data_IF_311353202277
#
_entry.id   IF_311353202277
#
_cell.length_a   1.000
_cell.length_b   1.000
_cell.length_c   1.000
_cell.angle_alpha   90.00
_cell.angle_beta   90.00
_cell.angle_gamma   90.00
#
_symmetry.space_group_name_H-M   'P 1'
#
loop_
_entity.id
_entity.type
_entity.pdbx_description
1 polymer ?
#
# COMPACT_ATOMS: atom_id res chain seq x y z
N UNK A 1 -26.64 -23.84 -7.91
CA UNK A 1 -25.72 -22.71 -8.83
C UNK A 1 -25.15 -21.84 -7.57
N UNK A 2 -24.01 -22.06 -7.00
CA UNK A 2 -23.68 -21.08 -6.33
C UNK A 2 -22.97 -19.94 -7.45
N UNK A 3 -23.60 -18.78 -7.58
CA UNK A 3 -23.03 -17.45 -8.61
C UNK A 3 -22.18 -16.82 -7.35
N UNK A 4 -20.28 -17.44 -7.49
CA UNK A 4 -19.52 -16.54 -6.99
C UNK A 4 -19.66 -14.94 -7.98
N UNK A 5 -20.30 -14.15 -7.27
CA UNK A 5 -19.94 -12.76 -7.56
C UNK A 5 -18.79 -12.38 -7.14
N UNK A 6 -18.00 -12.14 -8.57
CA UNK A 6 -16.41 -11.53 -8.66
C UNK A 6 -16.76 -10.38 -8.60
N UNK A 7 -16.35 -9.68 -6.67
CA UNK A 7 -16.21 -8.53 -6.95
C UNK A 7 -14.90 -7.84 -7.81
N UNK A 8 -15.24 -6.72 -8.61
CA UNK A 8 -14.69 -5.74 -9.24
C UNK A 8 -12.91 -6.17 -7.95
N UNK A 9 -12.27 -6.59 -7.94
CA UNK A 9 -10.50 -6.29 -7.33
C UNK A 9 -10.11 -5.68 -8.17
N UNK A 10 -10.30 -4.04 -7.81
CA UNK A 10 -9.33 -3.21 -8.90
C UNK A 10 -7.79 -3.41 -8.45
N UNK A 11 -6.64 -3.68 -9.23
CA UNK A 11 -5.55 -3.74 -8.91
C UNK A 11 -4.96 -2.41 -8.80
N UNK A 12 -5.61 -1.63 -7.39
CA UNK A 12 -5.04 -0.37 -7.27
C UNK A 12 -6.14 0.58 -7.56
N UNK A 13 -5.48 2.21 -6.39
CA UNK A 13 -6.31 3.21 -7.34
C UNK A 13 -6.01 3.95 -8.46
N UNK A 14 -5.16 3.77 -8.70
CA UNK A 14 -5.57 4.02 -10.82
C UNK A 14 -5.84 3.42 -11.62
N UNK A 15 -6.13 1.88 -11.79
CA UNK A 15 -6.70 1.17 -12.06
C UNK A 15 -8.71 1.76 -11.74
N UNK A 16 -8.68 1.63 -10.70
CA UNK A 16 -10.38 2.67 -11.06
C UNK A 16 -10.45 3.94 -11.25
N UNK A 17 -9.21 4.92 -11.52
CA UNK A 17 -9.41 6.14 -12.17
C UNK A 17 -9.69 5.75 -13.28
N UNK A 18 -9.02 4.87 -14.10
CA UNK A 18 -9.06 5.17 -15.62
C UNK A 18 -10.90 4.53 -15.65
N UNK A 19 -10.91 3.44 -14.66
CA UNK A 19 -12.39 3.09 -15.18
C UNK A 19 -13.59 4.02 -15.20
N UNK A 20 -13.22 5.10 -13.65
CA UNK A 20 -14.34 6.06 -13.45
C UNK A 20 -14.04 6.97 -14.77
N UNK A 21 -13.23 7.12 -15.13
CA UNK A 21 -13.03 7.91 -16.66
C UNK A 21 -13.48 7.58 -17.59
N UNK A 22 -13.32 5.92 -18.04
CA UNK A 22 -14.36 4.98 -18.75
C UNK A 22 -15.50 5.28 -19.09
N UNK A 23 -16.12 5.24 -17.73
CA UNK A 23 -17.43 4.88 -17.25
C UNK A 23 -18.05 6.44 -17.44
N UNK A 24 -17.79 7.63 -17.43
CA UNK A 24 -17.72 9.00 -17.66
C UNK A 24 -17.72 9.14 -19.30
N UNK A 25 -16.98 8.17 -19.88
CA UNK A 25 -16.08 8.69 -20.81
C UNK A 25 -15.71 10.13 -21.49
N UNK A 26 -14.72 10.11 -20.21
CA UNK A 26 -13.73 11.50 -20.29
C UNK A 26 -12.38 11.08 -20.60
N UNK A 27 -11.75 12.04 -21.21
CA UNK A 27 -10.47 12.26 -21.01
C UNK A 27 -9.46 12.12 -20.15
N UNK A 28 -8.00 11.46 -20.13
CA UNK A 28 -6.95 11.98 -18.94
C UNK A 28 -6.82 13.07 -18.93
N UNK A 29 -7.47 14.05 -18.30
CA UNK A 29 -7.24 15.54 -18.28
C UNK A 29 -7.21 16.24 -16.87
N UNK A 30 -6.78 17.14 -16.31
CA UNK A 30 -7.25 18.23 -15.38
C UNK A 30 -8.50 17.71 -15.04
N UNK A 31 -9.06 18.80 -15.56
CA UNK A 31 -10.78 19.19 -15.70
C UNK A 31 -11.89 17.88 -15.69
N UNK A 32 -11.32 16.60 -16.32
CA UNK A 32 -11.88 15.46 -16.04
C UNK A 32 -12.18 14.44 -14.59
N UNK A 33 -10.55 14.84 -14.08
CA UNK A 33 -9.88 14.26 -12.90
C UNK A 33 -10.62 14.53 -11.65
N UNK A 34 -10.93 16.32 -11.92
CA UNK A 34 -11.57 17.12 -11.23
C UNK A 34 -13.23 16.63 -10.63
N UNK A 35 -13.99 16.02 -12.13
CA UNK A 35 -15.28 15.51 -12.21
C UNK A 35 -15.35 14.46 -11.46
N UNK A 36 -14.08 13.67 -11.88
CA UNK A 36 -14.76 12.38 -11.05
C UNK A 36 -13.98 12.23 -9.55
N UNK A 37 -13.94 13.25 -9.07
CA UNK A 37 -13.28 13.27 -8.18
C UNK A 37 -13.94 12.78 -6.71
N UNK A 38 -15.46 13.09 -7.36
CA UNK A 38 -16.49 12.65 -6.03
C UNK A 38 -16.77 11.62 -6.11
N UNK A 39 -17.06 11.16 -7.39
CA UNK A 39 -17.17 9.53 -7.47
C UNK A 39 -15.83 8.54 -6.68
N UNK A 40 -14.53 9.09 -7.24
CA UNK A 40 -13.33 7.97 -6.24
C UNK A 40 -13.73 8.15 -4.79
N UNK A 41 -14.19 9.40 -4.39
CA UNK A 41 -13.99 9.52 -2.90
C UNK A 41 -15.74 8.61 -2.62
N UNK A 42 -16.87 8.92 -2.94
CA UNK A 42 -17.76 7.90 -2.87
C UNK A 42 -17.38 5.87 -3.12
N UNK A 43 -16.51 5.87 -4.33
CA UNK A 43 -15.77 4.61 -4.10
C UNK A 43 -15.66 4.20 -2.76
N UNK A 44 -14.22 4.81 -2.76
CA UNK A 44 -13.79 4.07 -1.62
C UNK A 44 -14.54 4.18 0.07
N UNK A 45 -15.67 5.06 0.32
CA UNK A 45 -16.29 5.17 1.27
C UNK A 45 -17.32 3.90 1.46
N UNK A 46 -17.77 3.43 0.27
CA UNK A 46 -18.71 2.58 0.12
C UNK A 46 -18.18 1.13 -0.19
N UNK A 47 -16.68 1.15 -0.65
CA UNK A 47 -15.95 -0.46 -0.44
C UNK A 47 -15.69 -0.42 0.74
N UNK A 48 -15.40 -1.71 1.27
CA UNK A 48 -14.64 -2.09 2.11
C UNK A 48 -12.84 -2.01 1.72
N UNK A 49 -12.35 -1.37 0.81
CA UNK A 49 -11.00 -1.15 0.73
C UNK A 49 -10.08 -1.69 1.72
N UNK A 50 -9.32 -2.57 1.99
CA UNK A 50 -8.55 -3.66 2.82
C UNK A 50 -7.56 -2.28 3.44
N UNK A 51 -7.37 -2.47 4.28
CA UNK A 51 -6.64 -1.42 5.32
C UNK A 51 -5.25 -1.49 5.04
N UNK A 52 -4.51 -2.55 4.28
CA UNK A 52 -3.23 -2.71 3.55
C UNK A 52 -3.35 -1.61 2.51
N UNK A 53 -4.38 -1.32 1.33
CA UNK A 53 -3.96 -0.34 -0.01
C UNK A 53 -4.70 0.46 0.68
N UNK A 54 -5.04 0.90 1.82
CA UNK A 54 -6.29 1.88 1.92
C UNK A 54 -5.17 3.29 2.09
N UNK A 55 -4.04 3.61 2.35
CA UNK A 55 -2.81 4.34 2.10
C UNK A 55 -3.08 4.84 1.14
N UNK A 56 -2.71 4.07 -0.10
CA UNK A 56 -2.15 4.68 -1.81
C UNK A 56 -3.73 5.09 -2.12
N UNK A 57 -4.75 4.39 -1.78
CA UNK A 57 -6.21 5.45 -2.33
C UNK A 57 -6.39 6.44 -1.59
N UNK A 58 -5.85 6.73 -0.52
CA UNK A 58 -6.15 7.73 0.25
C UNK A 58 -5.11 9.10 -0.19
N UNK A 59 -3.85 8.47 -1.05
CA UNK A 59 -3.05 9.30 -1.41
C UNK A 59 -3.17 9.91 -2.56
N UNK A 60 -4.48 9.02 -3.24
CA UNK A 60 -4.54 9.41 -4.43
C UNK A 60 -6.34 10.33 -4.36
N UNK A 61 -7.25 9.90 -3.41
CA UNK A 61 -7.75 10.91 -2.77
C UNK A 61 -7.19 12.62 -2.69
N UNK A 62 -6.58 12.46 -1.76
CA UNK A 62 -5.96 14.03 -1.37
C UNK A 62 -5.67 14.48 -2.40
N UNK A 63 -4.90 14.23 -3.59
CA UNK A 63 -4.48 14.70 -5.07
C UNK A 63 -5.71 15.16 -5.52
N UNK A 64 -6.70 14.46 -5.72
CA UNK A 64 -8.02 14.84 -6.23
C UNK A 64 -8.63 15.82 -5.58
N UNK A 65 -8.54 15.79 -4.02
CA UNK A 65 -9.29 16.71 -3.30
C UNK A 65 -8.48 18.04 -3.73
N UNK A 66 -7.25 18.37 -3.78
CA UNK A 66 -6.69 19.09 -4.17
C UNK A 66 -6.45 19.98 -5.37
N UNK A 67 -7.44 19.20 -6.55
CA UNK A 67 -7.39 19.57 -7.98
C UNK A 67 -8.46 19.80 -7.73
N UNK A 68 -9.39 19.60 -7.24
CA UNK A 68 -11.12 19.94 -6.81
C UNK A 68 -11.05 21.65 -5.83
N UNK A 69 -10.16 21.61 -5.06
CA UNK A 69 -10.21 22.61 -4.21
C UNK A 69 -9.67 24.03 -5.17
N UNK A 70 -8.40 23.94 -5.38
CA UNK A 70 -7.91 24.92 -6.52
C UNK A 70 -9.12 25.09 -7.68
N UNK A 71 -9.85 24.53 -8.51
CA UNK A 71 -10.76 24.60 -9.27
C UNK A 71 -12.05 25.66 -8.50
N UNK A 72 -12.23 25.40 -7.21
CA UNK A 72 -13.24 26.57 -6.24
C UNK A 72 -12.66 27.94 -5.81
N UNK A 73 -11.32 27.14 -5.36
CA UNK A 73 -10.51 28.10 -4.72
C UNK A 73 -9.23 29.17 -5.88
N UNK A 74 -9.57 29.56 -7.04
CA UNK A 74 -7.97 30.06 -7.66
C UNK A 74 -7.16 31.26 -7.10
N UNK A 75 -7.23 31.57 -6.13
CA UNK A 75 -5.97 32.58 -5.87
C UNK A 75 -5.37 31.99 -4.96
N UNK A 76 -5.25 31.13 -4.28
CA UNK A 76 -4.35 30.24 -3.21
C UNK A 76 -3.49 29.53 -4.21
N UNK A 77 -2.53 30.87 -4.51
CA UNK A 77 -1.33 29.67 -5.00
C UNK A 77 -0.17 28.90 -4.22
N UNK A 78 -0.62 28.19 -3.87
CA UNK A 78 0.49 27.27 -3.38
C UNK A 78 1.29 26.73 -4.21
N UNK A 79 2.13 27.29 -4.30
CA UNK A 79 3.57 27.05 -5.25
C UNK A 79 4.09 25.57 -5.82
N UNK A 80 4.24 25.10 -4.27
CA UNK A 80 5.35 23.30 -4.21
C UNK A 80 4.17 22.92 -4.48
N UNK A 81 2.90 22.64 -4.47
CA UNK A 81 2.05 21.36 -4.77
C UNK A 81 2.02 21.00 -6.62
N UNK A 82 1.96 22.07 -7.16
CA UNK A 82 1.60 22.49 -8.81
C UNK A 82 2.44 21.08 -9.40
N UNK A 83 3.61 20.21 -8.73
CA UNK A 83 4.56 19.23 -9.26
C UNK A 83 3.54 18.20 -9.18
N UNK A 84 2.88 17.45 -8.25
CA UNK A 84 2.25 16.39 -7.56
C UNK A 84 1.02 16.33 -8.79
N UNK A 85 0.62 17.08 -9.35
CA UNK A 85 -0.99 16.90 -10.05
C UNK A 85 -0.57 17.04 -11.51
N UNK A 86 0.56 17.68 -12.34
CA UNK A 86 0.88 16.94 -13.73
C UNK A 86 1.21 15.56 -13.29
N UNK A 87 1.93 15.40 -12.17
CA UNK A 87 2.39 14.14 -11.94
C UNK A 87 1.30 13.15 -12.01
N UNK A 88 0.10 13.32 -12.11
CA UNK A 88 -1.12 12.41 -11.46
C UNK A 88 -1.47 11.82 -12.97
N UNK A 89 -1.79 13.21 -13.82
CA UNK A 89 -2.12 13.04 -15.18
C UNK A 89 -1.24 11.92 -16.41
N UNK A 90 0.30 12.16 -16.35
CA UNK A 90 1.40 11.32 -16.48
C UNK A 90 1.12 10.00 -15.77
N UNK A 91 1.14 9.97 -14.62
CA UNK A 91 1.18 8.73 -14.28
C UNK A 91 0.10 7.92 -14.65
N UNK A 92 -1.53 8.39 -14.52
CA UNK A 92 -2.56 8.15 -15.56
C UNK A 92 -2.14 7.58 -17.13
N UNK A 93 -1.89 8.24 -17.95
CA UNK A 93 -1.18 7.96 -18.93
C UNK A 93 -0.37 6.54 -19.47
N UNK A 94 0.67 6.89 -18.63
CA UNK A 94 1.85 5.66 -18.59
C UNK A 94 1.28 4.54 -17.81
N UNK A 95 0.39 4.27 -16.66
CA UNK A 95 -0.44 3.03 -16.03
C UNK A 95 -1.33 2.66 -17.64
N UNK A 96 -1.96 3.72 -18.13
CA UNK A 96 -2.57 2.91 -19.35
C UNK A 96 -2.14 2.64 -20.34
N UNK A 97 -1.03 2.82 -21.01
CA UNK A 97 -0.04 2.57 -21.46
C UNK A 97 0.29 1.03 -21.36
N UNK A 98 0.86 1.12 -19.69
CA UNK A 98 1.20 -0.48 -19.57
C UNK A 98 0.14 -1.54 -19.60
N UNK A 99 -0.87 -1.12 -19.27
CA UNK A 99 -1.73 -2.13 -19.62
C UNK A 99 -2.79 -2.45 -20.87
N UNK A 100 -2.07 -1.39 -21.54
CA UNK A 100 -2.40 -1.88 -23.26
C UNK A 100 -1.53 -2.60 -23.55
N UNK A 101 -0.09 -2.71 -23.10
CA UNK A 101 1.09 -3.63 -23.28
C UNK A 101 1.02 -4.58 -22.67
N UNK A 102 0.43 -4.63 -21.75
CA UNK A 102 0.24 -6.08 -21.14
C UNK A 102 -1.12 -6.81 -21.68
N UNK A 103 -2.13 -6.26 -21.99
CA UNK A 103 -2.84 -7.17 -23.10
C UNK A 103 -2.63 -7.32 -24.40
N UNK A 104 -1.80 -6.59 -24.94
CA UNK A 104 -0.86 -7.43 -26.07
C UNK A 104 -0.13 -8.26 -25.64
N UNK A 105 0.77 -8.48 -24.64
CA UNK A 105 1.54 -9.26 -24.32
C UNK A 105 0.87 -10.43 -24.02
N UNK A 106 -0.82 -10.58 -22.84
CA UNK A 106 -1.46 -11.58 -22.95
C UNK A 106 -2.12 -12.33 -24.14
N UNK A 107 -2.37 -11.23 -25.35
CA UNK A 107 -3.16 -11.73 -26.05
C UNK A 107 -1.82 -12.79 -26.92
N UNK A 108 -0.66 -12.33 -27.21
CA UNK A 108 0.19 -12.68 -27.00
C UNK A 108 0.81 -14.40 -26.87
N UNK A 109 0.76 -14.08 -25.51
CA UNK A 109 0.95 -15.52 -24.83
C UNK A 109 -0.62 -16.45 -24.57
N UNK A 110 -1.60 -15.94 -24.93
CA UNK A 110 -3.00 -16.77 -25.79
C UNK A 110 -2.93 -17.33 -27.09
N UNK A 111 -2.43 -16.53 -28.02
CA UNK A 111 -2.57 -16.82 -29.59
C UNK A 111 -1.02 -17.69 -29.77
N UNK A 112 -1.59 -18.92 -29.62
CA UNK A 112 -0.72 -20.17 -29.64
C UNK A 112 0.11 -20.25 -31.29
N UNK A 113 1.25 -20.24 -31.64
CA UNK A 113 2.37 -20.74 -31.93
C UNK A 113 2.97 -21.21 -30.44
N UNK A 114 1.96 -22.05 -29.84
CA UNK A 114 2.69 -22.95 -28.55
C UNK A 114 4.39 -23.37 -29.21
N UNK A 115 5.17 -23.30 -28.89
CA UNK A 115 6.75 -24.00 -29.35
C UNK A 115 6.46 -24.98 -28.05
N UNK A 116 6.16 -26.10 -28.05
CA UNK A 116 6.33 -27.31 -27.25
C UNK A 116 7.30 -27.55 -27.42
N UNK A 117 8.21 -27.51 -25.91
CA UNK A 117 9.78 -28.14 -25.83
C UNK A 117 10.05 -29.21 -26.45
N UNK A 118 10.43 -30.15 -27.39
CA UNK A 118 11.07 -30.94 -27.91
C UNK A 118 11.59 -31.51 -26.17
N UNK A 119 10.76 -32.88 -25.75
CA UNK A 119 11.09 -33.80 -24.82
C UNK A 119 12.23 -34.38 -25.89
N UNK A 120 13.40 -34.25 -24.76
CA UNK A 120 14.31 -34.59 -25.70
C UNK A 120 13.83 -36.59 -25.27
N UNK A 121 13.64 -37.44 -26.28
CA UNK A 121 13.71 -38.82 -26.59
C UNK A 121 14.59 -39.59 -25.79
N UNK A 122 14.58 -39.68 -24.63
CA UNK A 122 15.74 -40.56 -23.76
C UNK A 122 16.57 -41.82 -24.55
N UNK A 123 17.52 -41.21 -25.54
CA UNK A 123 18.46 -41.60 -25.86
C UNK A 123 19.44 -41.71 -24.66
N UNK A 124 19.84 -42.56 -23.78
CA UNK A 124 20.53 -42.96 -22.46
C UNK A 124 22.36 -43.32 -23.15
N UNK A 125 22.59 -41.84 -24.04
CA UNK A 125 24.33 -41.48 -24.45
C UNK A 125 24.24 -41.74 -22.69
N UNK A 126 25.73 -42.21 -22.40
CA UNK A 126 26.64 -42.38 -21.43
C UNK A 126 26.99 -41.00 -21.00
N UNK A 127 26.41 -40.51 -20.02
CA UNK A 127 26.76 -38.65 -20.07
C UNK A 127 27.93 -38.83 -19.47
N UNK A 128 29.11 -38.14 -20.19
CA UNK A 128 30.43 -38.18 -19.77
C UNK A 128 30.22 -37.09 -19.47
N UNK A 129 30.28 -36.43 -18.35
CA UNK A 129 30.71 -34.93 -17.88
C UNK A 129 31.56 -34.41 -18.29
N UNK A 130 31.89 -33.41 -19.87
CA UNK A 130 32.36 -32.42 -19.71
C UNK A 130 32.31 -31.25 -19.82
N UNK A 131 33.28 -30.54 -19.07
CA UNK A 131 32.49 -29.14 -18.86
C UNK A 131 33.09 -28.15 -20.01
N UNK A 132 32.78 -27.40 -20.67
CA UNK A 132 32.92 -26.00 -21.44
C UNK A 132 34.17 -25.89 -20.93
N UNK A 133 34.82 -25.65 -21.80
CA UNK A 133 36.56 -25.04 -21.57
C UNK A 133 36.58 -23.71 -20.73
N UNK A 134 35.44 -22.84 -20.98
CA UNK A 134 35.73 -21.80 -20.19
C UNK A 134 35.02 -21.81 -18.61
N UNK A 135 34.75 -23.27 -18.34
CA UNK A 135 33.63 -22.89 -16.71
C UNK A 135 35.01 -24.02 -16.34
N UNK A 136 35.07 -23.16 -14.88
CA UNK A 136 36.04 -23.99 -13.88
C UNK A 136 35.46 -23.96 -12.45
N UNK A 137 35.85 -24.57 -11.97
CA UNK A 137 35.24 -24.67 -10.37
C UNK A 137 35.22 -23.60 -9.79
N UNK A 138 35.76 -22.17 -9.68
CA UNK A 138 35.84 -20.91 -9.54
C UNK A 138 34.44 -19.98 -10.01
N UNK A 139 33.87 -20.37 -11.48
CA UNK A 139 33.41 -19.36 -12.21
C UNK A 139 32.04 -20.35 -11.46
N UNK A 140 31.73 -21.54 -11.41
CA UNK A 140 30.60 -22.27 -10.99
C UNK A 140 30.40 -21.86 -9.45
N UNK A 141 31.38 -21.44 -8.70
CA UNK A 141 30.85 -21.29 -7.21
C UNK A 141 30.33 -19.46 -7.19
N UNK A 142 30.95 -18.90 -7.85
CA UNK A 142 30.84 -17.08 -8.52
C UNK A 142 29.20 -17.66 -8.82
N UNK A 143 29.11 -18.16 -9.88
CA UNK A 143 27.36 -18.04 -10.44
C UNK A 143 26.44 -18.53 -9.39
N UNK A 144 26.99 -19.62 -8.36
CA UNK A 144 26.02 -19.81 -7.72
C UNK A 144 25.71 -19.24 -6.43
N UNK A 145 26.84 -18.28 -5.77
CA UNK A 145 26.88 -17.14 -4.83
C UNK A 145 25.76 -16.78 -5.38
N UNK A 146 26.06 -15.99 -7.08
CA UNK A 146 25.46 -14.72 -7.59
C UNK A 146 24.03 -14.97 -7.24
N UNK A 147 23.25 -16.03 -7.59
CA UNK A 147 22.40 -16.54 -7.70
C UNK A 147 21.71 -16.12 -6.26
N UNK A 148 22.38 -17.16 -5.29
CA UNK A 148 21.96 -17.01 -4.35
C UNK A 148 21.51 -15.54 -3.80
N UNK A 149 22.75 -14.77 -3.74
CA UNK A 149 22.39 -13.21 -3.52
C UNK A 149 21.04 -12.35 -3.72
N UNK A 150 20.88 -12.96 -5.62
CA UNK A 150 19.77 -12.41 -6.21
C UNK A 150 18.42 -12.72 -5.65
N UNK A 151 18.38 -14.33 -5.18
CA UNK A 151 17.10 -14.65 -3.83
C UNK A 151 16.86 -14.24 -2.82
N UNK A 152 17.93 -14.08 -2.33
CA UNK A 152 18.29 -13.31 -1.05
C UNK A 152 16.83 -12.73 -0.44
N UNK A 153 16.44 -11.20 -1.76
CA UNK A 153 15.44 -10.30 -1.38
C UNK A 153 14.25 -11.16 -1.62
N UNK A 154 13.58 -11.72 -2.19
CA UNK A 154 12.87 -12.80 -1.94
C UNK A 154 12.37 -13.49 -0.56
N UNK A 155 13.51 -14.42 -0.62
CA UNK A 155 13.31 -14.74 1.32
C UNK A 155 13.10 -13.96 2.63
N UNK A 156 14.15 -12.34 2.56
CA UNK A 156 13.76 -11.81 3.65
C UNK A 156 12.54 -10.98 3.77
N UNK A 157 12.11 -11.17 2.36
CA UNK A 157 10.42 -10.37 2.38
C UNK A 157 9.28 -11.55 3.63
N UNK A 158 9.68 -12.88 3.51
CA UNK A 158 8.97 -13.97 4.60
C UNK A 158 9.12 -13.32 5.53
N UNK A 159 10.13 -12.64 6.19
CA UNK A 159 10.73 -12.52 8.07
C UNK A 159 10.26 -11.09 8.11
N UNK A 160 9.06 -9.96 7.39
CA UNK A 160 8.69 -9.11 8.37
C UNK A 160 7.27 -9.82 8.77
N UNK A 161 7.48 -11.10 9.49
CA UNK A 161 6.81 -11.78 10.40
C UNK A 161 5.76 -10.45 10.95
N UNK A 162 4.35 -10.12 10.18
CA UNK A 162 3.51 -9.26 11.07
C UNK A 162 3.15 -9.87 12.48
N UNK A 163 4.75 -9.31 13.60
CA UNK A 163 4.06 -9.01 15.17
C UNK A 163 2.88 -7.99 15.00
N UNK A 164 2.29 -8.75 16.15
CA UNK A 164 0.93 -8.19 16.47
C UNK A 164 1.03 -6.64 16.73
N UNK A 165 1.49 -5.92 16.09
CA UNK A 165 0.94 -4.05 16.90
C UNK A 165 -0.12 -4.34 17.53
N UNK A 166 -0.60 -4.21 18.24
CA UNK A 166 -1.40 -3.79 18.89
C UNK A 166 -2.41 -3.29 18.34
N UNK A 167 -3.66 -3.06 18.05
CA UNK A 167 -4.13 -2.00 17.45
C UNK A 167 -4.58 -0.63 18.15
N UNK A 168 -4.79 0.30 17.40
CA UNK A 168 -5.36 1.25 18.18
C UNK A 168 -6.53 1.72 19.01
N UNK A 169 -7.44 0.60 18.25
CA UNK A 169 -8.64 -0.10 19.40
C UNK A 169 -8.67 -0.74 20.16
N UNK A 170 -7.61 -2.18 20.50
CA UNK A 170 -7.18 -2.91 21.22
C UNK A 170 -6.67 -1.76 22.91
N UNK A 171 -5.71 -1.04 22.08
CA UNK A 171 -5.33 0.17 23.19
C UNK A 171 -5.75 1.30 23.58
N UNK A 172 -6.87 1.92 22.97
CA UNK A 172 -8.27 2.71 23.13
C UNK A 172 -8.93 1.95 24.11
N UNK A 173 -9.13 0.48 24.00
CA UNK A 173 -9.98 -0.01 25.68
C UNK A 173 -8.84 -0.35 26.63
N UNK A 174 -7.58 -0.61 26.50
CA UNK A 174 -7.17 -0.62 27.78
C UNK A 174 -6.75 0.69 28.15
N UNK A 175 -6.65 1.66 27.88
CA UNK A 175 -6.69 2.95 27.88
C UNK A 175 -7.82 3.25 28.94
N UNK A 176 -9.00 3.16 27.91
CA UNK A 176 -10.58 3.19 29.04
C UNK A 176 -10.28 2.69 30.39
N UNK A 177 -9.91 1.09 30.56
CA UNK A 177 -10.34 0.29 31.07
C UNK A 177 -8.99 0.79 32.53
N UNK A 178 -7.83 1.16 32.49
CA UNK A 178 -6.68 2.00 33.00
C UNK A 178 -7.61 3.49 33.84
N UNK A 179 -7.77 3.83 33.02
CA UNK A 179 -8.52 5.59 33.76
C UNK A 179 -10.21 5.31 34.37
N UNK A 180 -10.69 3.98 34.03
CA UNK A 180 -11.87 3.93 35.23
C UNK A 180 -11.40 3.54 36.33
N UNK A 181 -10.12 2.81 37.01
CA UNK A 181 -9.56 2.90 38.10
C UNK A 181 -8.83 4.03 38.82
N UNK A 182 -8.46 4.22 37.64
CA UNK A 182 -7.44 5.81 38.59
C UNK A 182 -7.66 7.18 37.86
N UNK A 183 -8.03 8.33 39.12
CA UNK A 183 -8.41 9.65 38.37
C UNK A 183 -7.41 9.97 37.63
N UNK A 184 -5.76 9.92 37.62
CA UNK A 184 -4.75 10.56 37.08
C UNK A 184 -4.22 9.25 36.75
N UNK A 185 -3.53 9.37 35.68
CA UNK A 185 -2.48 8.75 34.78
C UNK A 185 -1.37 9.77 34.18
N UNK A 186 0.19 8.62 34.60
CA UNK A 186 0.63 9.32 33.55
C UNK A 186 1.19 8.55 32.19
N UNK A 187 1.51 9.51 31.38
CA UNK A 187 1.89 8.76 29.79
C UNK A 187 3.30 7.78 30.09
N UNK A 188 4.07 8.09 30.50
CA UNK A 188 5.28 7.20 30.88
C UNK A 188 4.75 5.93 31.16
N UNK A 189 4.44 6.27 32.47
CA UNK A 189 3.84 4.67 33.49
C UNK A 189 3.33 4.06 31.93
N UNK A 190 2.53 4.58 31.20
CA UNK A 190 1.06 3.60 30.54
C UNK A 190 2.52 3.37 29.37
N UNK A 191 3.48 3.98 28.92
CA UNK A 191 4.22 3.59 27.82
C UNK A 191 5.21 2.27 28.22
N UNK A 192 5.09 2.52 29.48
CA UNK A 192 6.82 1.94 30.60
C UNK A 192 6.53 0.49 30.36
N UNK A 193 5.13 -0.16 30.19
CA UNK A 193 4.97 -1.46 30.49
C UNK A 193 4.94 -1.77 28.92
N UNK A 194 5.66 -0.86 27.61
CA UNK A 194 5.64 -1.15 26.50
C UNK A 194 7.15 -1.25 26.04
N UNK A 195 7.68 -2.38 25.40
CA UNK A 195 8.68 -3.26 25.15
C UNK A 195 9.61 -2.20 23.70
N UNK A 196 8.75 -1.84 22.86
CA UNK A 196 8.66 -1.18 21.46
C UNK A 196 8.45 0.39 21.48
N UNK A 197 9.25 1.08 20.39
CA UNK A 197 9.06 2.17 19.54
C UNK A 197 7.56 2.55 19.42
N UNK A 198 7.19 1.12 18.34
CA UNK A 198 5.97 1.75 17.72
C UNK A 198 4.44 1.46 18.71
N UNK A 199 4.66 0.38 19.47
CA UNK A 199 3.55 0.33 20.57
C UNK A 199 3.53 2.07 21.63
N UNK A 200 4.40 2.83 21.86
CA UNK A 200 4.48 4.34 22.16
C UNK A 200 3.60 4.95 21.29
N UNK A 201 3.91 4.57 20.20
CA UNK A 201 2.94 5.58 19.18
C UNK A 201 1.86 5.25 18.73
N UNK A 202 1.56 3.89 18.59
CA UNK A 202 -0.10 3.72 19.16
C UNK A 202 -0.89 4.06 20.26
N UNK A 203 -0.11 3.75 21.42
CA UNK A 203 -0.33 4.37 22.84
C UNK A 203 -0.54 5.99 22.56
N UNK A 204 0.22 6.40 21.61
CA UNK A 204 -0.16 8.23 22.08
C UNK A 204 -1.08 8.51 20.57
N UNK A 205 -1.02 8.09 19.57
CA UNK A 205 -2.74 8.24 19.15
C UNK A 205 -4.07 8.03 20.01
N UNK A 206 -3.90 6.58 20.07
CA UNK A 206 -5.03 6.21 21.04
C UNK A 206 -5.48 7.53 22.21
N UNK A 207 -4.17 7.98 22.77
CA UNK A 207 -4.51 9.44 23.77
C UNK A 207 -5.20 10.34 23.26
N UNK A 208 -4.67 10.91 22.03
CA UNK A 208 -5.22 11.57 21.02
C UNK A 208 -6.90 11.32 20.74
N UNK A 209 -7.03 10.49 20.15
CA UNK A 209 -8.48 9.88 19.90
C UNK A 209 -9.12 10.19 21.18
N UNK A 210 -8.95 9.67 22.15
CA UNK A 210 -9.66 10.10 23.92
C UNK A 210 -9.89 11.21 23.99
N UNK A 211 -8.84 12.43 23.62
CA UNK A 211 -9.12 13.55 23.86
C UNK A 211 -9.96 14.24 22.96
N UNK A 212 -9.53 13.58 21.49
CA UNK A 212 -10.61 14.16 20.42
C UNK A 212 -11.95 13.90 20.97
N UNK A 213 -12.63 12.94 21.34
CA UNK A 213 -13.99 11.93 21.94
C UNK A 213 -14.05 12.76 23.35
N UNK A 214 -13.57 13.69 23.77
CA UNK A 214 -13.88 14.57 24.76
C UNK A 214 -13.66 13.62 26.69
N UNK A 215 -13.35 12.44 26.10
CA UNK A 215 -13.48 11.13 27.50
C UNK A 215 -12.15 11.87 28.61
N UNK A 216 -11.06 12.57 28.11
CA UNK A 216 -9.94 12.49 28.65
C UNK A 216 -9.58 14.02 28.88
N UNK A 217 -9.22 14.38 29.46
CA UNK A 217 -8.27 15.68 29.59
C UNK A 217 -6.83 15.61 29.26
N UNK A 218 -5.59 16.16 28.81
CA UNK A 218 -4.46 15.93 29.05
C UNK A 218 -3.53 17.21 28.89
N UNK A 219 -2.90 16.96 30.22
CA UNK A 219 -2.28 18.13 30.20
C UNK A 219 -1.04 17.95 30.51
N UNK A 220 0.09 18.89 29.80
CA UNK A 220 2.05 18.41 29.48
C UNK A 220 2.31 19.01 30.49
N UNK A 221 3.17 18.32 31.22
CA UNK A 221 3.79 18.85 33.09
C UNK A 221 5.29 18.47 32.51
N UNK A 222 6.16 19.27 32.43
CA UNK A 222 7.48 19.13 32.02
C UNK A 222 7.98 18.15 30.75
N UNK A 223 8.56 16.76 30.82
CA UNK A 223 8.65 15.74 30.12
C UNK A 223 7.92 14.69 30.13
N UNK A 224 6.24 14.73 30.86
CA UNK A 224 5.84 13.55 30.82
C UNK A 224 4.18 14.56 30.25
N UNK A 225 3.07 13.29 30.31
CA UNK A 225 2.00 13.89 30.30
C UNK A 225 0.89 13.51 31.03
N UNK A 226 0.11 13.84 31.68
CA UNK A 226 -0.63 13.55 32.65
C UNK A 226 -2.07 13.49 32.28
N UNK A 227 -2.42 12.69 32.24
CA UNK A 227 -3.90 12.46 31.44
C UNK A 227 -4.63 11.99 32.90
N UNK A 228 -6.12 12.63 32.85
CA UNK A 228 -7.06 13.14 33.78
C UNK A 228 -8.65 12.67 33.28
N UNK A 229 -9.56 11.61 33.95
CA UNK A 229 -10.85 11.25 33.48
C UNK A 229 -11.90 13.31 33.42
N UNK A 230 -12.77 13.41 32.48
CA UNK A 230 -13.79 14.65 32.33
C UNK A 230 -14.49 13.86 33.38
#
# INVERSE_FOLDING_TARGET
>A
MNFVVEQETFSGPLSLLLELLDKNKLEIKDVSLRAIAGDYLRFIKEQEVPSEQMADFLLVASKLIYLKSKELMPYLVLEEEERGVRDLEEQLRLYRLFLRAADKLADKFSDAERSFARIPTKRMQKIEFSPPANVDKESLRSSFVNLLKKLEPFFALREVSMERVKSVEERLQELKGALIQRKKISFRDLSRRQGKKIDVVVSFLALLELVRQQLVYAKQEENDIIIEKI
#
